data_IF_082959990768
#
_entry.id   IF_082959990768
#
_cell.length_a   1.000
_cell.length_b   1.000
_cell.length_c   1.000
_cell.angle_alpha   90.00
_cell.angle_beta   90.00
_cell.angle_gamma   90.00
#
_symmetry.space_group_name_H-M   'P 1'
#
loop_
_entity.id
_entity.type
_entity.pdbx_description
1 polymer ?
#
# COMPACT_ATOMS: atom_id res chain seq x y z
N UNK A 1 -0.20 -30.84 4.75
CA UNK A 1 -0.18 -29.69 5.84
C UNK A 1 0.09 -28.43 4.85
N UNK A 2 -0.83 -27.56 5.27
CA UNK A 2 -0.38 -25.82 4.98
C UNK A 2 -0.16 -25.42 5.73
N UNK A 3 1.23 -24.96 6.54
CA UNK A 3 1.18 -24.18 7.63
C UNK A 3 0.65 -22.92 7.15
N UNK A 4 -0.24 -22.45 7.32
CA UNK A 4 -0.90 -20.91 7.42
C UNK A 4 -0.63 -20.47 8.73
N UNK A 5 0.57 -20.14 9.54
CA UNK A 5 0.51 -19.36 10.35
C UNK A 5 0.11 -17.78 9.86
N UNK A 6 -0.94 -17.54 10.07
CA UNK A 6 -1.83 -16.21 10.61
C UNK A 6 -0.86 -15.92 11.41
N UNK A 7 0.01 -14.43 10.63
CA UNK A 7 0.48 -13.94 11.43
C UNK A 7 -0.15 -12.63 12.12
N UNK A 8 -0.47 -13.10 13.23
CA UNK A 8 -1.19 -11.95 13.95
C UNK A 8 -0.41 -10.44 14.50
N UNK A 9 0.24 -10.31 13.34
CA UNK A 9 0.93 -9.08 13.23
C UNK A 9 0.66 -7.85 12.84
N UNK A 10 0.39 -6.92 13.27
CA UNK A 10 -0.69 -5.74 12.82
C UNK A 10 0.99 -5.05 11.77
N UNK A 11 2.39 -5.73 11.93
CA UNK A 11 3.34 -5.08 11.45
C UNK A 11 3.17 -5.19 10.11
N UNK A 12 4.07 -4.57 9.36
CA UNK A 12 4.23 -4.51 7.47
C UNK A 12 4.99 -5.84 7.68
N UNK A 13 4.32 -6.56 6.55
CA UNK A 13 4.71 -7.49 5.96
C UNK A 13 5.88 -7.29 5.26
N UNK A 14 6.17 -5.98 4.83
CA UNK A 14 7.81 -5.85 3.70
C UNK A 14 8.97 -5.42 4.96
N UNK A 15 8.40 -4.50 5.76
CA UNK A 15 9.58 -3.76 6.45
C UNK A 15 9.71 -4.53 8.03
N UNK A 16 8.60 -5.08 8.31
CA UNK A 16 8.04 -5.61 9.91
C UNK A 16 8.45 -4.90 11.09
N UNK A 17 8.78 -3.54 10.84
CA UNK A 17 9.07 -2.43 11.83
C UNK A 17 7.47 -1.80 12.11
N UNK A 18 6.66 -1.31 11.43
CA UNK A 18 5.27 -0.42 11.72
C UNK A 18 4.58 -1.02 11.21
N UNK A 19 3.24 -0.66 11.66
CA UNK A 19 1.74 -1.01 11.41
C UNK A 19 1.48 -0.83 9.20
N UNK A 20 1.06 -2.22 9.19
CA UNK A 20 1.05 -1.93 7.30
C UNK A 20 -0.39 -1.46 7.22
N UNK A 21 -0.10 -0.39 6.65
CA UNK A 21 -1.25 0.71 6.08
C UNK A 21 -0.53 1.37 4.75
N UNK A 22 -1.63 1.91 3.84
CA UNK A 22 -1.41 2.34 2.40
C UNK A 22 -0.35 3.23 3.23
N UNK A 23 -0.91 3.84 3.98
CA UNK A 23 -0.20 5.15 4.04
C UNK A 23 1.23 5.32 4.48
N UNK A 24 1.82 4.34 5.37
CA UNK A 24 2.89 3.59 5.42
C UNK A 24 3.40 3.19 4.18
N UNK A 25 3.19 2.20 3.35
CA UNK A 25 3.28 1.87 2.08
C UNK A 25 4.08 2.98 1.03
N UNK A 26 3.27 4.08 1.33
CA UNK A 26 3.19 4.68 -0.33
C UNK A 26 4.44 5.77 0.81
N UNK A 27 4.30 6.36 1.94
CA UNK A 27 4.85 7.43 2.50
C UNK A 27 6.77 6.82 2.49
N UNK A 28 6.41 6.09 3.76
CA UNK A 28 7.76 5.45 4.17
C UNK A 28 8.01 4.47 4.38
N UNK A 29 7.40 3.29 4.48
CA UNK A 29 8.20 2.00 3.64
C UNK A 29 9.35 1.75 3.74
N UNK A 30 10.29 1.68 4.79
CA UNK A 30 11.61 1.42 4.02
C UNK A 30 11.94 0.02 2.78
N UNK A 31 11.41 -0.90 2.86
CA UNK A 31 11.55 -1.95 2.33
C UNK A 31 11.37 -1.88 0.64
N UNK A 32 9.88 -0.56 0.71
CA UNK A 32 9.71 0.43 -0.68
C UNK A 32 10.20 1.15 -1.03
N UNK A 33 11.41 1.71 -0.47
CA UNK A 33 12.10 2.94 -0.63
C UNK A 33 12.60 3.18 -2.06
N UNK A 34 13.31 1.95 -2.74
CA UNK A 34 13.70 2.48 -4.15
C UNK A 34 12.54 2.21 -4.74
N UNK A 35 11.48 1.48 -4.76
CA UNK A 35 10.71 1.32 -5.58
C UNK A 35 9.82 2.16 -5.90
N UNK A 36 9.58 3.04 -4.85
CA UNK A 36 9.01 4.18 -4.76
C UNK A 36 9.69 5.78 -5.46
N UNK A 37 10.74 5.49 -5.03
CA UNK A 37 11.49 6.14 -5.95
C UNK A 37 11.31 6.36 -7.49
N UNK A 38 11.82 4.97 -8.23
CA UNK A 38 11.03 4.70 -9.46
C UNK A 38 9.86 4.63 -9.83
N UNK A 39 8.79 4.40 -9.37
CA UNK A 39 7.42 4.60 -9.36
C UNK A 39 6.75 6.12 -8.89
N UNK A 40 6.50 6.26 -8.01
CA UNK A 40 6.70 7.85 -7.54
C UNK A 40 6.94 9.00 -7.34
N UNK A 41 9.09 8.49 -7.94
CA UNK A 41 9.32 9.74 -7.92
C UNK A 41 10.25 10.50 -6.90
N UNK A 42 9.81 9.15 -5.30
CA UNK A 42 10.70 9.86 -4.09
C UNK A 42 10.80 8.97 -3.19
N UNK A 43 11.89 8.91 -2.30
CA UNK A 43 11.98 7.88 -1.36
C UNK A 43 11.26 8.14 -0.65
N UNK A 44 10.44 9.40 0.27
CA UNK A 44 9.79 9.52 1.20
C UNK A 44 8.84 10.68 0.71
N UNK A 45 7.61 10.07 1.17
CA UNK A 45 6.35 11.39 0.94
C UNK A 45 6.06 11.72 2.34
N UNK A 46 5.75 13.27 2.60
CA UNK A 46 4.79 13.13 3.73
C UNK A 46 3.56 13.03 3.81
N UNK A 47 2.88 12.39 4.28
CA UNK A 47 1.59 11.93 4.43
C UNK A 47 0.30 13.15 3.46
N UNK A 48 0.36 14.65 3.74
CA UNK A 48 0.07 15.58 3.42
C UNK A 48 -0.20 15.85 1.73
N UNK A 49 1.15 15.27 1.44
CA UNK A 49 1.46 15.34 0.06
C UNK A 49 0.75 14.04 -0.64
N UNK A 50 0.77 12.97 0.40
CA UNK A 50 0.48 11.85 -0.06
C UNK A 50 -0.94 11.98 -1.33
N UNK A 51 -2.14 12.68 -1.30
CA UNK A 51 -3.06 12.97 -1.54
C UNK A 51 -2.86 13.36 -3.11
N UNK A 52 -1.82 14.38 -3.18
CA UNK A 52 -1.68 15.03 -4.27
C UNK A 52 -1.11 14.26 -5.55
N UNK A 53 -0.62 12.21 -4.84
CA UNK A 53 0.05 11.48 -6.03
C UNK A 53 -0.74 11.86 -7.01
N UNK A 54 -0.55 11.20 -8.14
CA UNK A 54 -1.63 10.84 -9.07
C UNK A 54 -2.16 9.03 -9.30
N UNK A 55 -3.10 9.62 -8.99
CA UNK A 55 -3.94 8.17 -8.80
C UNK A 55 -3.56 7.15 -9.52
N UNK A 56 -3.28 7.40 -10.78
CA UNK A 56 -2.73 6.15 -11.39
C UNK A 56 -1.40 5.55 -11.52
N UNK A 57 -0.58 6.70 -10.50
CA UNK A 57 0.70 6.11 -10.41
C UNK A 57 0.70 5.60 -9.03
N UNK A 58 0.14 5.81 -8.54
CA UNK A 58 -0.05 5.11 -6.72
C UNK A 58 -0.83 3.99 -6.93
N UNK A 59 -1.75 3.54 -7.89
CA UNK A 59 -2.79 2.53 -8.09
C UNK A 59 -1.68 1.46 -8.98
N UNK A 60 -0.41 1.63 -9.87
CA UNK A 60 0.41 0.94 -10.11
C UNK A 60 1.52 0.50 -9.58
N UNK A 61 2.25 1.45 -8.32
CA UNK A 61 2.93 1.57 -7.41
C UNK A 61 2.16 0.05 -6.52
N UNK A 62 1.05 -0.10 -6.28
CA UNK A 62 0.37 -0.72 -5.21
C UNK A 62 0.56 -1.71 -5.38
N UNK A 63 -0.53 -2.11 -7.34
CA UNK A 63 -0.61 -3.23 -7.96
C UNK A 63 0.65 -4.05 -7.69
N UNK A 64 1.99 -2.90 -8.55
CA UNK A 64 3.46 -3.39 -8.57
C UNK A 64 4.19 -4.38 -7.31
N UNK A 65 3.65 -4.22 -6.45
CA UNK A 65 4.00 -4.13 -4.65
C UNK A 65 2.73 -5.60 -3.99
N UNK A 66 1.50 -6.13 -4.78
CA UNK A 66 0.70 -6.69 -4.51
C UNK A 66 0.24 -5.95 -3.16
N UNK A 67 0.07 -5.09 -3.20
CA UNK A 67 -0.60 -4.57 -1.56
C UNK A 67 -2.38 -3.91 -1.84
N UNK A 68 -2.63 -4.67 -2.46
CA UNK A 68 -3.71 -4.13 -3.16
C UNK A 68 -4.65 -5.41 -2.56
N UNK A 69 -4.18 -6.57 -2.25
CA UNK A 69 -5.26 -7.65 -2.36
C UNK A 69 -5.78 -7.98 -0.67
N UNK A 70 -5.49 -7.14 0.14
CA UNK A 70 -6.12 -7.48 0.89
C UNK A 70 -7.16 -6.62 1.65
N UNK A 71 -7.65 -5.81 0.98
CA UNK A 71 -8.86 -5.06 1.20
C UNK A 71 -9.87 -5.89 0.69
N UNK A 72 -10.06 -6.45 -0.30
CA UNK A 72 -10.69 -7.03 -1.13
C UNK A 72 -11.41 -8.56 -0.11
N UNK A 73 -10.24 -9.21 0.57
CA UNK A 73 -10.85 -10.11 1.34
C UNK A 73 -11.61 -9.64 2.56
N UNK A 74 -11.57 -8.61 2.97
CA UNK A 74 -11.95 -7.96 4.56
C UNK A 74 -12.98 -7.16 3.82
N UNK A 75 -13.84 -7.40 2.72
CA UNK A 75 -15.54 -6.90 2.73
C UNK A 75 -15.31 -5.07 2.87
N UNK A 76 -15.18 -4.72 1.93
CA UNK A 76 -15.00 -3.04 1.21
C UNK A 76 -15.99 -3.03 0.10
N UNK A 77 -17.06 -2.31 0.76
CA UNK A 77 -18.20 -1.80 -0.51
C UNK A 77 -17.55 -0.84 -1.56
N UNK A 78 -17.29 -1.10 -2.87
CA UNK A 78 -17.15 -0.68 -3.55
C UNK A 78 -17.60 0.49 -3.88
N UNK A 79 -17.67 1.86 -3.85
CA UNK A 79 -18.67 3.02 -4.28
C UNK A 79 -18.48 3.30 -5.48
N UNK A 80 -19.13 2.50 -6.44
CA UNK A 80 -19.25 2.36 -7.66
C UNK A 80 -19.90 4.24 -7.58
N UNK A 81 -19.30 4.95 -8.12
CA UNK A 81 -19.76 6.24 -8.36
C UNK A 81 -20.09 6.42 -9.62
N UNK A 82 -21.96 5.79 -9.79
CA UNK A 82 -22.56 5.81 -11.23
C UNK A 82 -22.10 7.21 -11.59
N UNK A 83 -21.59 7.59 -12.39
CA UNK A 83 -21.77 8.79 -13.19
C UNK A 83 -23.02 8.44 -13.90
N UNK A 84 -24.25 9.26 -13.92
CA UNK A 84 -25.38 9.64 -15.06
C UNK A 84 -25.32 11.38 -15.12
#
# INVERSE_FOLDING_TARGET
MFNLKLQDTDLCRLCKETAETPLHLICSCPALMHKRSTLLGKYIIQPEYAKLLPARKVLLFLAVNQCLLRDLDSGVTIYRSRST
#
